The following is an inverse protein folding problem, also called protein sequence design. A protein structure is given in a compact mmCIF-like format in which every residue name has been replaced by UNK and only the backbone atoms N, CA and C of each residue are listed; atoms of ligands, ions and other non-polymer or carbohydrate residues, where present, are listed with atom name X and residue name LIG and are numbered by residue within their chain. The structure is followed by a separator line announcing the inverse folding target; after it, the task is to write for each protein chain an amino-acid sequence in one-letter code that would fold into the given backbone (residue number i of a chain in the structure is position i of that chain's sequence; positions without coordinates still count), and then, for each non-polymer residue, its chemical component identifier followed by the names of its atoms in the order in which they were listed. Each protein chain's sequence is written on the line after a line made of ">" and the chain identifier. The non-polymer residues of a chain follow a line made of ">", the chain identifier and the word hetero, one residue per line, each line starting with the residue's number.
data_IF_908302562353
#
_entry.id   IF_908302562353
#
_cell.length_a   1.000
_cell.length_b   1.000
_cell.length_c   1.000
_cell.angle_alpha   90.00
_cell.angle_beta   90.00
_cell.angle_gamma   90.00
#
_symmetry.space_group_name_H-M   'P 1'
#
loop_
_entity.id
_entity.type
_entity.pdbx_description
1 polymer ?
#
# COMPACT_ATOMS: atom_id res chain seq x y z
N UNK A 1 -10.84 -10.41 14.79
CA UNK A 1 -9.76 -9.36 14.43
C UNK A 1 -8.65 -9.93 14.71
N UNK A 2 -7.51 -10.02 13.94
CA UNK A 2 -5.93 -10.26 13.82
C UNK A 2 -5.51 -9.90 15.10
N UNK A 3 -4.62 -10.34 16.52
CA UNK A 3 -3.94 -9.90 17.20
C UNK A 3 -2.99 -8.39 17.19
N UNK A 4 -2.29 -9.09 15.50
CA UNK A 4 -1.15 -8.28 14.91
C UNK A 4 -1.87 -6.84 14.71
N UNK A 5 -3.19 -6.86 14.29
CA UNK A 5 -3.95 -5.80 14.03
C UNK A 5 -4.00 -4.54 15.38
N UNK A 6 -4.10 -5.21 16.77
CA UNK A 6 -4.12 -4.47 17.73
C UNK A 6 -3.18 -4.07 17.85
N UNK A 7 -1.84 -4.75 18.02
CA UNK A 7 -0.46 -3.81 18.37
C UNK A 7 -0.35 -3.31 17.51
N UNK A 8 -0.75 -3.23 16.08
CA UNK A 8 0.06 -1.82 15.13
C UNK A 8 -1.25 -0.74 15.64
N UNK A 9 -1.99 -1.10 15.50
CA UNK A 9 -3.12 0.27 15.68
C UNK A 9 -2.77 0.70 17.41
N UNK A 10 -2.14 0.72 18.10
CA UNK A 10 -2.03 0.80 19.12
C UNK A 10 0.01 1.43 19.14
N UNK A 11 0.30 1.14 18.57
CA UNK A 11 2.27 1.24 18.87
C UNK A 11 2.37 2.62 17.42
N UNK A 12 2.17 2.53 16.20
CA UNK A 12 2.28 2.87 15.29
C UNK A 12 1.84 4.61 14.81
N UNK A 13 1.26 4.73 15.80
CA UNK A 13 0.87 6.64 16.57
C UNK A 13 -0.34 7.01 15.87
N UNK A 14 -1.08 8.07 16.15
CA UNK A 14 -2.36 8.56 15.91
C UNK A 14 -2.52 8.76 14.55
N UNK A 15 -1.54 9.02 13.57
CA UNK A 15 -1.63 9.62 12.19
C UNK A 15 -1.77 8.55 10.96
N UNK A 16 -1.66 7.37 11.16
CA UNK A 16 -1.74 6.25 10.74
C UNK A 16 -3.16 5.65 11.00
N UNK A 17 -3.54 4.73 10.52
CA UNK A 17 -5.19 4.22 10.45
C UNK A 17 -4.98 2.97 9.90
N UNK A 18 -5.36 1.72 10.95
CA UNK A 18 -5.57 0.26 10.51
C UNK A 18 -7.01 -0.21 10.27
N UNK A 19 -7.45 -0.98 9.25
CA UNK A 19 -8.09 -1.62 8.69
C UNK A 19 -7.95 -2.93 8.23
N UNK A 20 -8.69 -3.82 7.92
CA UNK A 20 -8.94 -4.65 7.29
C UNK A 20 -9.64 -5.11 6.04
N UNK A 21 -8.82 -5.75 4.68
CA UNK A 21 -9.51 -5.90 3.74
C UNK A 21 -8.87 -7.12 2.93
N UNK A 22 -9.87 -7.71 2.69
CA UNK A 22 -9.08 -9.26 1.50
C UNK A 22 -7.95 -10.11 2.27
N UNK A 23 -8.48 -10.00 3.78
CA UNK A 23 -6.93 -10.88 4.22
C UNK A 23 -5.93 -9.81 5.01
N UNK A 24 -5.29 -8.63 4.92
CA UNK A 24 -4.88 -7.89 4.95
C UNK A 24 -4.96 -7.25 5.93
N UNK A 25 -3.98 -6.47 6.55
CA UNK A 25 -4.44 -5.34 7.77
C UNK A 25 -3.57 -4.22 6.79
N UNK A 26 -4.22 -3.37 5.96
CA UNK A 26 -4.63 -2.07 5.83
C UNK A 26 -3.48 -1.00 6.42
N UNK A 27 -2.10 -0.90 6.04
CA UNK A 27 -1.93 0.60 7.42
C UNK A 27 -1.92 1.56 6.20
N UNK A 28 -2.96 2.55 6.60
CA UNK A 28 -2.88 3.81 6.20
C UNK A 28 -1.74 4.98 6.04
N UNK A 29 -0.78 5.39 6.05
CA UNK A 29 0.00 5.96 6.45
C UNK A 29 -0.27 7.31 6.32
N UNK A 30 0.24 8.67 6.83
CA UNK A 30 -0.12 10.01 6.93
C UNK A 30 1.28 10.79 5.45
N UNK A 31 1.38 9.74 4.58
CA UNK A 31 2.30 10.32 3.96
C UNK A 31 1.36 9.81 2.56
N UNK A 32 1.93 10.67 1.17
CA UNK A 32 1.42 11.62 0.32
C UNK A 32 2.20 10.68 -0.84
N UNK A 33 1.74 10.49 -1.73
CA UNK A 33 2.42 10.12 -3.34
C UNK A 33 2.25 11.95 -4.15
N UNK A 34 3.09 12.12 -4.64
CA UNK A 34 2.84 13.68 -5.35
C UNK A 34 2.09 14.32 -6.14
N UNK A 35 0.79 12.96 -6.33
CA UNK A 35 -0.46 13.36 -6.53
C UNK A 35 -1.31 13.59 -5.50
N UNK A 36 -0.67 13.41 -4.47
CA UNK A 36 -2.05 13.31 -3.34
C UNK A 36 -2.37 12.47 -2.56
N UNK A 37 -2.56 11.16 -3.46
CA UNK A 37 -3.03 9.99 -2.46
C UNK A 37 -2.22 9.99 -1.33
N UNK A 38 -2.70 8.92 -0.79
CA UNK A 38 -2.12 8.12 0.72
C UNK A 38 -1.31 6.47 0.23
N UNK A 39 -0.02 6.44 0.55
CA UNK A 39 0.49 5.87 0.30
C UNK A 39 0.02 4.80 1.83
N UNK A 40 -0.46 3.66 0.96
CA UNK A 40 -1.05 2.32 2.35
C UNK A 40 -0.21 1.33 1.70
N UNK A 41 -0.17 0.75 2.77
CA UNK A 41 0.62 -0.65 3.23
C UNK A 41 -0.80 -1.56 3.69
N UNK A 42 0.25 -2.80 3.34
CA UNK A 42 -0.87 -4.35 3.55
C UNK A 42 -0.23 -5.03 4.04
N UNK A 43 -0.42 -5.58 5.33
CA UNK A 43 0.18 -6.63 5.97
C UNK A 43 -0.39 -7.91 5.76
N UNK A 44 0.32 -9.25 5.63
CA UNK A 44 -0.20 -10.73 5.65
C UNK A 44 0.52 -11.18 6.70
N UNK A 45 -0.14 -12.11 7.40
CA UNK A 45 0.59 -13.06 7.69
C UNK A 45 0.60 -14.64 7.20
N UNK A 46 1.91 -15.23 7.11
CA UNK A 46 2.03 -16.33 6.19
C UNK A 46 2.61 -17.47 7.58
N UNK A 47 3.18 -18.49 7.10
CA UNK A 47 3.19 -19.35 7.61
C UNK A 47 4.71 -19.05 8.55
N UNK A 48 5.67 -18.68 7.87
CA UNK A 48 6.60 -18.44 8.59
C UNK A 48 6.96 -16.70 8.59
N UNK A 49 5.93 -15.92 9.15
CA UNK A 49 6.15 -14.92 9.57
C UNK A 49 5.05 -13.80 8.72
N UNK A 50 5.44 -12.62 8.30
CA UNK A 50 4.76 -11.16 7.63
C UNK A 50 4.91 -11.14 6.48
N UNK A 51 4.41 -11.01 5.43
CA UNK A 51 4.87 -10.33 4.42
C UNK A 51 3.99 -8.60 4.27
N UNK A 52 5.12 -7.65 4.47
CA UNK A 52 4.79 -6.02 4.30
C UNK A 52 4.72 -5.35 2.69
N UNK A 53 3.52 -5.01 2.02
CA UNK A 53 3.36 -4.92 0.73
C UNK A 53 2.55 -3.47 0.37
N UNK A 54 3.00 -2.86 -0.57
CA UNK A 54 2.44 -1.68 -1.03
C UNK A 54 1.42 -2.08 -2.22
N UNK A 55 1.21 -3.52 -2.36
CA UNK A 55 0.66 -4.12 -4.05
C UNK A 55 0.72 -3.58 -5.11
N UNK A 56 2.55 -3.16 -5.01
CA UNK A 56 2.63 -2.63 -6.51
C UNK A 56 2.20 -1.00 -6.71
N UNK A 57 1.56 -0.25 -5.95
CA UNK A 57 0.94 0.93 -5.79
C UNK A 57 2.02 2.07 -6.38
N UNK A 58 3.73 1.63 -5.58
CA UNK A 58 5.00 2.99 -6.17
C UNK A 58 5.11 2.10 -7.30
N UNK A 59 5.14 1.24 -7.41
CA UNK A 59 5.59 0.56 -9.12
C UNK A 59 4.51 1.70 -10.18
N UNK A 60 3.53 1.30 -9.92
CA UNK A 60 2.39 1.76 -10.96
C UNK A 60 2.77 3.52 -10.62
N UNK A 61 2.50 4.37 -9.74
CA UNK A 61 3.28 5.81 -9.94
C UNK A 61 4.46 6.28 -10.10
N UNK A 62 5.40 5.41 -10.30
CA UNK A 62 6.78 5.46 -10.68
C UNK A 62 6.34 5.54 -12.42
N UNK A 63 6.10 4.12 -12.82
CA UNK A 63 5.30 3.97 -14.13
C UNK A 63 4.54 5.12 -14.77
N UNK A 64 3.61 5.98 -13.51
CA UNK A 64 2.87 7.01 -14.88
C UNK A 64 3.74 8.11 -14.99
N UNK A 65 4.74 8.25 -13.97
CA UNK A 65 5.94 9.59 -14.30
C UNK A 65 7.13 9.41 -15.53
N UNK A 66 7.06 8.07 -16.02
CA UNK A 66 7.40 7.64 -17.31
C UNK A 66 7.07 7.95 -18.39
N UNK A 67 8.00 8.23 -19.32
CA UNK A 67 7.68 8.23 -20.74
C UNK A 67 7.41 7.19 -21.42
N UNK A 68 6.21 6.46 -21.80
CA UNK A 68 6.55 5.14 -22.46
C UNK A 68 6.74 5.29 -23.79
N UNK A 69 7.70 4.56 -24.20
CA UNK A 69 8.17 4.04 -25.39
C UNK A 69 7.03 3.26 -26.07
N UNK A 70 5.98 2.91 -25.89
CA UNK A 70 4.95 2.35 -26.60
C UNK A 70 4.04 3.16 -27.17
N UNK A 71 3.62 3.01 -28.74
CA UNK A 71 2.64 3.76 -29.14
C UNK A 71 1.42 3.02 -28.65
N UNK A 72 0.08 3.97 -28.03
CA UNK A 72 -0.79 3.53 -27.60
C UNK A 72 -1.82 2.41 -28.72
N UNK A 73 -2.53 1.39 -28.73
CA UNK A 73 -3.83 1.16 -29.84
C UNK A 73 -4.50 1.89 -30.61
N UNK A 74 -4.27 3.17 -30.70
CA UNK A 74 -5.21 4.41 -30.97
C UNK A 74 -3.99 4.89 -32.24
N UNK A 75 -2.93 4.96 -31.58
CA UNK A 75 -1.87 5.41 -32.47
C UNK A 75 -1.28 4.34 -33.28
N UNK A 76 -1.39 3.18 -33.31
CA UNK A 76 -0.82 2.27 -34.18
C UNK A 76 -2.59 2.54 -35.60
#
# INVERSE_FOLDING_TARGET
>A
MSEIYQIISLTIGRQFSCSTIDGFVRIRTPYLYPDGDFIDLYLKQKEEGYILTDLGETIRWLKMQSISQKMSEKQE
#
